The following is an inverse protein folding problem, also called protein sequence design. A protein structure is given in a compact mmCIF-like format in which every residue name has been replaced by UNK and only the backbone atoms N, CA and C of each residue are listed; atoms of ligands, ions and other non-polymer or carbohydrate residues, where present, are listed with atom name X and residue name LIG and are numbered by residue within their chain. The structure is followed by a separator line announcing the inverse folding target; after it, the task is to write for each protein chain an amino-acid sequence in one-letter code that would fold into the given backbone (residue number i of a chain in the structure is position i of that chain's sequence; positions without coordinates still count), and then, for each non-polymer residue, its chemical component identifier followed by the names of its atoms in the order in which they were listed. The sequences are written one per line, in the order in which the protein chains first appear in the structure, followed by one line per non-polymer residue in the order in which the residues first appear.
data_IF_074182473170
#
_entry.id   IF_074182473170
#
_cell.length_a   1.000
_cell.length_b   1.000
_cell.length_c   1.000
_cell.angle_alpha   90.00
_cell.angle_beta   90.00
_cell.angle_gamma   90.00
#
_symmetry.space_group_name_H-M   'P 1'
#
loop_
_entity.id
_entity.type
_entity.pdbx_description
1 polymer ?
#
# COMPACT_ATOMS: atom_id res chain seq x y z
N UNK A 1 11.94 -49.94 -53.59
CA UNK A 1 12.38 -48.66 -52.89
C UNK A 1 10.88 -47.93 -52.54
N UNK A 2 10.45 -48.08 -51.12
CA UNK A 2 9.20 -47.79 -50.32
C UNK A 2 9.77 -46.17 -49.34
N UNK A 3 9.67 -45.23 -49.69
CA UNK A 3 9.83 -43.99 -49.10
C UNK A 3 8.87 -43.89 -47.88
N UNK A 4 9.44 -44.11 -46.50
CA UNK A 4 8.86 -43.48 -45.25
C UNK A 4 8.62 -42.31 -45.05
N UNK A 5 7.81 -41.35 -45.54
CA UNK A 5 7.56 -39.94 -44.76
C UNK A 5 7.07 -39.97 -43.76
N UNK A 6 7.76 -39.17 -43.26
CA UNK A 6 8.05 -38.91 -41.28
C UNK A 6 7.05 -37.87 -41.11
N UNK A 7 6.51 -37.48 -40.71
CA UNK A 7 5.32 -36.40 -40.52
C UNK A 7 5.56 -35.54 -38.67
N UNK A 8 6.24 -34.55 -38.76
CA UNK A 8 6.26 -33.92 -37.88
C UNK A 8 5.44 -33.19 -37.35
N UNK A 9 4.23 -34.18 -36.41
CA UNK A 9 3.02 -33.16 -35.65
C UNK A 9 4.14 -31.69 -35.05
N UNK A 10 3.51 -30.67 -35.46
CA UNK A 10 4.33 -29.49 -34.15
C UNK A 10 3.19 -28.84 -33.64
N UNK A 11 3.13 -29.52 -32.09
CA UNK A 11 2.14 -28.49 -31.65
C UNK A 11 2.10 -27.21 -30.99
N UNK A 12 1.57 -26.21 -31.76
CA UNK A 12 1.59 -25.11 -30.78
C UNK A 12 0.98 -24.80 -29.52
N UNK A 13 1.46 -24.88 -28.75
CA UNK A 13 1.09 -24.70 -27.49
C UNK A 13 0.48 -22.95 -27.38
N UNK A 14 -0.50 -22.76 -27.53
CA UNK A 14 -0.91 -21.58 -27.43
C UNK A 14 -1.37 -21.10 -25.94
N UNK A 15 0.03 -20.41 -25.39
CA UNK A 15 -0.01 -19.87 -24.05
C UNK A 15 -1.27 -18.99 -23.79
N UNK A 16 -2.20 -19.06 -22.84
CA UNK A 16 -3.39 -18.36 -22.84
C UNK A 16 -2.35 -17.08 -21.55
N UNK A 17 -1.96 -16.06 -22.41
CA UNK A 17 -2.25 -14.94 -21.22
C UNK A 17 -2.91 -14.70 -20.49
N UNK A 18 -3.11 -15.06 -18.78
CA UNK A 18 -3.87 -15.08 -18.01
C UNK A 18 -4.13 -13.21 -17.54
N UNK A 19 -5.37 -12.36 -17.79
CA UNK A 19 -5.04 -11.22 -17.68
C UNK A 19 -5.13 -11.16 -16.09
N UNK A 20 -3.90 -10.32 -15.67
CA UNK A 20 -3.16 -10.25 -14.14
C UNK A 20 -4.35 -9.80 -13.47
N UNK A 21 -4.91 -10.54 -12.19
CA UNK A 21 -5.81 -9.40 -11.61
C UNK A 21 -5.02 -8.42 -10.67
N UNK A 22 -5.62 -7.22 -10.77
CA UNK A 22 -5.01 -6.28 -9.67
C UNK A 22 -5.38 -5.93 -8.32
N UNK A 23 -4.60 -5.67 -7.28
CA UNK A 23 -5.00 -5.76 -5.99
C UNK A 23 -6.54 -4.66 -6.32
N UNK A 24 -7.30 -5.11 -5.39
CA UNK A 24 -8.62 -4.51 -5.14
C UNK A 24 -8.21 -3.71 -4.07
N UNK A 25 -8.85 -2.01 -4.42
CA UNK A 25 -9.07 -1.28 -3.26
C UNK A 25 -10.48 -0.48 -3.13
N UNK A 26 -11.39 -0.53 -2.17
CA UNK A 26 -12.05 0.45 -2.07
C UNK A 26 -11.77 2.03 -1.10
N UNK A 27 -13.55 2.46 -0.60
CA UNK A 27 -13.08 3.83 0.04
C UNK A 27 -12.20 4.83 -0.76
N UNK A 28 -12.50 6.34 0.10
CA UNK A 28 -11.77 7.42 -0.63
C UNK A 28 -10.63 7.71 -0.08
N UNK A 29 -9.50 8.21 -0.84
CA UNK A 29 -8.43 8.55 -0.31
C UNK A 29 -8.19 9.42 0.78
N UNK A 30 -7.39 9.20 1.68
CA UNK A 30 -6.87 10.17 2.43
C UNK A 30 -5.67 10.48 2.48
N UNK A 31 -5.56 12.18 2.06
CA UNK A 31 -3.97 12.57 1.51
C UNK A 31 -3.42 12.87 3.29
N UNK A 32 -2.41 12.31 3.10
CA UNK A 32 -0.66 13.14 4.14
C UNK A 32 -0.39 14.28 3.18
N UNK A 33 -0.79 15.59 4.03
CA UNK A 33 -0.30 16.32 3.19
C UNK A 33 0.88 16.93 3.51
N UNK A 34 2.04 17.09 2.64
CA UNK A 34 3.35 17.64 3.41
C UNK A 34 3.40 18.77 2.77
N UNK A 35 3.84 19.78 3.94
CA UNK A 35 4.51 21.04 3.49
C UNK A 35 5.97 21.28 3.91
N UNK A 36 6.26 22.44 3.07
CA UNK A 36 7.42 23.12 3.79
C UNK A 36 7.75 24.57 3.37
N UNK A 37 8.18 25.34 4.24
CA UNK A 37 8.31 27.16 4.35
C UNK A 37 9.82 27.16 3.82
N UNK A 38 10.40 26.40 3.65
CA UNK A 38 11.63 26.79 3.86
C UNK A 38 13.25 26.38 5.15
N UNK A 39 12.14 25.69 6.65
CA UNK A 39 13.05 25.67 7.37
C UNK A 39 12.48 24.35 8.07
N UNK A 40 10.78 24.25 8.49
CA UNK A 40 9.81 23.85 8.75
C UNK A 40 9.23 22.52 7.66
N UNK A 41 8.97 21.05 7.87
CA UNK A 41 8.10 20.28 7.44
C UNK A 41 7.00 20.56 8.42
N UNK A 42 5.71 20.85 7.45
CA UNK A 42 4.44 20.24 8.01
C UNK A 42 3.96 18.79 7.50
N UNK A 43 3.60 18.20 8.29
CA UNK A 43 2.31 16.67 8.01
C UNK A 43 1.53 16.37 8.63
N UNK A 44 0.23 16.81 8.12
CA UNK A 44 -1.25 16.27 8.39
C UNK A 44 -1.81 15.89 7.45
N UNK A 45 -3.12 15.29 8.18
CA UNK A 45 -4.24 14.22 7.75
C UNK A 45 -5.15 15.38 7.09
N UNK A 46 -5.40 15.10 5.88
CA UNK A 46 -6.71 16.03 5.23
C UNK A 46 -8.01 15.43 6.37
N UNK A 47 -8.60 16.11 6.89
CA UNK A 47 -9.77 15.73 7.67
C UNK A 47 -10.86 16.68 6.90
N UNK A 48 -10.66 17.59 6.15
CA UNK A 48 -11.62 18.43 5.17
C UNK A 48 -12.51 17.78 4.36
N UNK A 49 -11.98 16.63 3.42
CA UNK A 49 -12.22 16.31 2.26
C UNK A 49 -12.70 15.59 2.07
N UNK A 50 -12.47 14.69 2.83
CA UNK A 50 -12.84 12.79 2.88
C UNK A 50 -13.39 11.91 4.14
N UNK A 51 -14.49 12.12 4.35
CA UNK A 51 -15.37 11.55 5.53
C UNK A 51 -15.15 9.66 5.83
N UNK A 52 -14.10 9.71 5.17
CA UNK A 52 -13.61 7.85 5.36
C UNK A 52 -13.55 7.42 6.99
N UNK A 53 -13.90 6.36 7.67
CA UNK A 53 -13.42 6.34 9.14
C UNK A 53 -11.86 6.70 9.13
N UNK A 54 -11.61 6.91 10.67
CA UNK A 54 -10.31 7.06 10.88
C UNK A 54 -10.32 5.60 12.26
N UNK A 55 -10.06 4.65 12.69
CA UNK A 55 -8.80 4.43 11.82
C UNK A 55 -9.50 3.49 10.15
N UNK A 56 -8.87 3.28 8.81
CA UNK A 56 -9.01 3.15 7.90
C UNK A 56 -9.13 1.66 7.48
N UNK A 57 -10.40 1.18 7.00
CA UNK A 57 -10.70 -0.58 6.67
C UNK A 57 -9.10 -0.75 6.02
N UNK A 58 -9.15 -1.97 6.84
CA UNK A 58 -8.28 -3.03 5.73
C UNK A 58 -9.04 -4.27 5.17
N UNK A 59 -8.91 -4.77 4.26
CA UNK A 59 -9.97 -5.69 3.93
C UNK A 59 -8.58 -7.01 3.00
N UNK A 60 -9.10 -8.26 3.82
CA UNK A 60 -8.45 -9.52 2.37
C UNK A 60 -9.84 -10.00 1.47
N UNK A 61 -9.25 -9.34 0.08
CA UNK A 61 -10.24 -9.28 -0.89
C UNK A 61 -10.79 -11.25 -1.52
N UNK A 62 -9.25 -11.78 -0.56
CA UNK A 62 -9.53 -13.36 -1.51
C UNK A 62 -9.03 -13.66 -2.26
N UNK A 63 -8.24 -12.55 -3.43
CA UNK A 63 -7.65 -12.39 -4.71
C UNK A 63 -6.09 -13.27 -4.31
N UNK A 64 -5.88 -13.97 -5.73
CA UNK A 64 -4.57 -14.21 -5.75
C UNK A 64 -3.82 -13.66 -7.08
N UNK A 65 -2.86 -13.11 -6.51
CA UNK A 65 -2.17 -11.82 -7.80
C UNK A 65 -0.93 -12.97 -8.70
N UNK A 66 -0.50 -12.49 -9.74
CA UNK A 66 0.97 -12.55 -10.09
C UNK A 66 1.61 -11.76 -9.63
N UNK A 67 3.44 -11.58 -9.61
CA UNK A 67 4.39 -11.22 -9.29
C UNK A 67 4.30 -9.72 -10.20
N UNK A 68 4.29 -8.52 -9.60
CA UNK A 68 5.19 -8.25 -8.09
C UNK A 68 3.82 -8.50 -7.00
N UNK A 69 2.72 -8.13 -7.52
CA UNK A 69 1.49 -8.43 -6.43
C UNK A 69 1.01 -8.86 -5.58
N UNK A 70 1.57 -10.06 -5.78
CA UNK A 70 1.62 -11.59 -5.28
C UNK A 70 2.19 -11.32 -3.44
N UNK A 71 2.63 -10.68 -2.95
CA UNK A 71 3.47 -9.74 -1.87
C UNK A 71 1.96 -9.82 -0.79
N UNK A 72 0.79 -9.56 -1.29
CA UNK A 72 -0.44 -8.91 -0.83
C UNK A 72 -1.09 -10.20 -0.52
N UNK A 73 -1.13 -11.19 -1.33
CA UNK A 73 -1.99 -12.66 -1.32
C UNK A 73 -2.28 -12.63 0.20
N UNK A 74 -3.33 -13.14 0.31
CA UNK A 74 -4.10 -12.94 1.88
C UNK A 74 -3.57 -12.77 2.82
N UNK A 75 -3.37 -11.23 2.95
CA UNK A 75 -3.41 -10.87 3.35
C UNK A 75 -4.43 -8.91 3.66
N UNK A 76 -4.73 -8.39 4.69
CA UNK A 76 -5.84 -7.51 5.03
C UNK A 76 -5.06 -6.32 4.21
N UNK A 77 -5.39 -5.47 3.24
CA UNK A 77 -4.50 -4.46 2.38
C UNK A 77 -5.42 -2.93 2.62
N UNK A 78 -4.48 -1.74 2.81
CA UNK A 78 -5.22 -0.63 1.99
C UNK A 78 -4.31 -0.14 1.60
N UNK A 79 -4.67 0.91 0.71
CA UNK A 79 -3.93 2.09 -0.21
C UNK A 79 -4.52 3.44 0.06
N UNK A 80 -5.44 3.18 1.42
CA UNK A 80 -6.07 4.44 1.07
C UNK A 80 -5.22 5.79 1.42
N UNK A 81 -4.76 5.67 2.30
CA UNK A 81 -3.65 6.98 2.78
C UNK A 81 -2.56 7.12 1.41
N UNK A 82 -2.17 8.52 0.89
CA UNK A 82 -1.50 8.88 0.47
C UNK A 82 -0.51 10.11 0.69
N UNK A 83 0.46 10.04 0.55
CA UNK A 83 1.33 11.42 0.68
C UNK A 83 1.39 12.57 -0.19
N UNK A 84 1.27 13.51 -0.50
CA UNK A 84 0.78 14.34 -1.58
C UNK A 84 1.52 16.15 -1.22
N UNK A 85 1.46 16.88 -1.72
CA UNK A 85 2.29 17.73 -1.54
C UNK A 85 1.14 19.04 -1.37
N UNK A 86 1.20 19.67 0.02
CA UNK A 86 0.30 20.87 -0.14
C UNK A 86 1.03 22.16 -0.61
N UNK A 87 0.85 22.04 -1.51
CA UNK A 87 1.55 23.72 -2.54
C UNK A 87 2.76 23.23 -3.30
N UNK A 88 2.96 24.31 -3.64
CA UNK A 88 4.59 24.40 -3.87
C UNK A 88 5.90 23.88 -2.81
N UNK A 89 6.45 22.82 -3.06
CA UNK A 89 7.66 23.01 -2.43
C UNK A 89 8.93 23.18 -3.37
N UNK A 90 9.69 23.78 -2.84
CA UNK A 90 11.21 24.33 -2.95
C UNK A 90 12.28 23.66 -2.04
N UNK A 91 12.92 23.08 -2.35
CA UNK A 91 14.01 22.25 -1.32
C UNK A 91 15.61 23.24 -2.12
N UNK A 92 16.53 23.41 -0.89
CA UNK A 92 17.90 23.26 -1.19
C UNK A 92 18.82 22.76 -2.04
N UNK A 93 19.59 22.83 -2.83
CA UNK A 93 20.24 21.89 -3.72
C UNK A 93 20.34 20.53 -2.45
N UNK A 94 20.46 19.51 -3.21
CA UNK A 94 20.66 18.30 -2.77
C UNK A 94 20.31 17.85 -1.80
N UNK A 95 19.35 18.46 -1.39
CA UNK A 95 17.93 18.08 -0.38
C UNK A 95 17.02 16.90 -0.81
N UNK A 96 16.04 16.43 -0.13
CA UNK A 96 14.65 15.52 0.04
C UNK A 96 14.26 15.53 0.56
N UNK A 97 13.25 15.07 0.25
CA UNK A 97 11.89 14.92 1.60
C UNK A 97 12.29 13.38 2.08
N UNK A 98 11.96 12.68 3.06
CA UNK A 98 12.46 11.83 3.55
C UNK A 98 11.30 11.56 4.23
N UNK A 99 10.82 9.89 4.24
CA UNK A 99 9.31 9.87 5.06
C UNK A 99 10.09 8.19 5.76
N UNK A 100 9.76 8.59 7.05
CA UNK A 100 10.81 7.37 7.85
C UNK A 100 9.53 6.88 9.17
N UNK A 101 9.41 5.40 8.92
CA UNK A 101 8.92 5.12 9.77
C UNK A 101 9.39 4.70 11.23
N UNK A 102 9.58 5.55 12.09
CA UNK A 102 9.69 5.39 13.50
C UNK A 102 8.89 4.68 14.53
N UNK A 103 7.66 4.05 14.17
CA UNK A 103 7.03 3.20 15.01
C UNK A 103 5.69 2.40 14.04
N UNK A 104 5.75 1.39 14.31
CA UNK A 104 4.32 0.59 14.26
C UNK A 104 4.37 -0.74 14.85
N UNK A 105 2.70 -0.70 14.87
CA UNK A 105 2.49 -2.15 15.20
C UNK A 105 3.03 -3.47 14.50
N UNK A 106 3.57 -4.48 15.12
CA UNK A 106 3.92 -5.54 14.67
C UNK A 106 3.39 -6.29 13.36
N UNK A 107 4.29 -6.43 12.55
CA UNK A 107 3.37 -7.26 11.32
C UNK A 107 2.94 -6.63 10.31
N UNK A 108 2.53 -5.02 10.35
CA UNK A 108 2.12 -4.06 9.40
C UNK A 108 3.93 -4.89 8.14
N UNK A 109 3.20 -4.48 7.07
CA UNK A 109 4.06 -4.80 5.91
C UNK A 109 3.60 -3.31 5.04
N UNK A 110 4.62 -3.03 4.38
CA UNK A 110 4.10 -1.51 3.48
C UNK A 110 4.71 -1.94 1.82
N UNK A 111 4.40 -1.57 1.35
CA UNK A 111 5.20 -1.91 -0.29
C UNK A 111 4.83 -0.68 -1.09
N UNK A 112 5.46 -0.31 -1.86
CA UNK A 112 5.30 0.68 -2.83
C UNK A 112 4.39 0.99 -3.71
N UNK A 113 3.10 1.59 -4.15
CA UNK A 113 2.24 1.66 -4.43
C UNK A 113 2.08 3.00 -5.43
N UNK A 114 2.68 3.81 -5.67
CA UNK A 114 2.86 4.96 -6.87
C UNK A 114 1.49 5.73 -6.84
N UNK A 115 1.00 5.94 -7.55
CA UNK A 115 -0.26 7.23 -7.80
C UNK A 115 -1.55 5.89 -7.47
N UNK A 116 -2.22 5.67 -6.92
CA UNK A 116 -3.38 4.55 -6.49
C UNK A 116 -3.92 4.28 -7.70
N UNK A 117 -4.52 4.44 -8.60
CA UNK A 117 -5.05 4.31 -10.00
C UNK A 117 -4.48 3.78 -11.17
N UNK A 118 -3.21 3.69 -10.69
CA UNK A 118 -2.00 3.02 -12.14
C UNK A 118 -1.10 1.81 -11.43
N UNK A 119 -2.22 0.81 -10.90
CA UNK A 119 -1.92 -0.09 -10.37
C UNK A 119 -0.96 -1.62 -11.20
N UNK A 120 -0.82 -1.30 -12.34
CA UNK A 120 -0.34 -1.84 -13.35
C UNK A 120 1.33 -1.03 -13.41
N UNK A 121 1.98 0.35 -12.87
CA UNK A 121 2.89 0.96 -12.52
C UNK A 121 3.38 0.76 -11.49
N UNK A 122 3.13 -0.10 -10.33
CA UNK A 122 3.30 -0.25 -9.10
C UNK A 122 4.25 -0.73 -9.18
N UNK A 123 5.59 -0.66 -8.23
CA UNK A 123 6.29 -1.82 -8.03
C UNK A 123 6.64 -2.86 -7.30
N UNK A 124 5.52 -2.70 -6.49
CA UNK A 124 4.95 -3.25 -4.64
C UNK A 124 6.53 -3.58 -4.28
N UNK A 125 7.52 -2.58 -4.34
CA UNK A 125 8.89 -2.87 -3.60
C UNK A 125 8.50 -2.75 -2.18
N UNK A 126 9.38 -3.24 -1.29
CA UNK A 126 9.34 -3.11 0.00
C UNK A 126 9.69 -1.85 0.93
N UNK A 127 9.13 -0.93 1.57
CA UNK A 127 9.46 0.08 1.98
C UNK A 127 9.09 0.26 3.51
N UNK A 128 9.87 0.99 4.33
CA UNK A 128 9.99 1.21 5.60
C UNK A 128 9.88 -0.39 6.38
N UNK A 129 11.20 -0.88 6.67
CA UNK A 129 11.66 -1.66 7.03
C UNK A 129 10.83 -3.57 7.03
N UNK A 130 10.25 -2.80 5.79
CA UNK A 130 9.30 -4.13 5.52
C UNK A 130 10.73 -5.07 4.66
N UNK A 131 10.88 -6.27 4.66
CA UNK A 131 11.60 -7.11 4.23
C UNK A 131 12.84 -6.97 3.97
N UNK A 132 13.26 -5.82 4.95
CA UNK A 132 14.76 -5.39 5.15
C UNK A 132 14.91 -4.27 4.48
N UNK A 133 14.20 -3.63 3.91
CA UNK A 133 14.18 -2.30 3.63
C UNK A 133 14.57 -1.57 4.44
N UNK A 134 14.85 -0.19 4.16
CA UNK A 134 15.41 0.96 5.12
C UNK A 134 14.01 1.51 5.59
N UNK A 135 14.25 1.53 6.88
CA UNK A 135 13.11 2.57 7.81
C UNK A 135 12.75 4.15 6.83
N UNK A 136 13.80 4.42 6.30
CA UNK A 136 13.23 5.86 5.83
C UNK A 136 13.68 5.83 4.22
N UNK A 137 12.46 6.05 3.77
CA UNK A 137 11.93 6.51 1.85
C UNK A 137 12.32 7.99 1.85
N UNK A 138 13.25 8.02 0.29
CA UNK A 138 13.05 9.45 -0.42
C UNK A 138 11.77 9.26 -0.93
N UNK A 139 11.02 10.60 -0.89
CA UNK A 139 9.79 10.74 -1.28
C UNK A 139 10.15 11.51 -2.70
N UNK A 140 9.99 11.22 -3.92
CA UNK A 140 9.86 11.66 -4.95
C UNK A 140 8.92 12.77 -5.44
N UNK A 141 8.43 13.49 -4.45
CA UNK A 141 7.53 14.54 -4.43
C UNK A 141 5.99 14.71 -5.44
N UNK A 142 5.45 13.50 -5.66
CA UNK A 142 4.49 12.81 -6.64
C UNK A 142 3.41 12.56 -5.55
N UNK A 143 2.42 12.60 -5.74
CA UNK A 143 1.14 11.52 -4.64
C UNK A 143 1.35 10.34 -4.94
N UNK A 144 1.78 9.64 -3.71
CA UNK A 144 2.09 7.91 -3.66
C UNK A 144 1.29 7.52 -2.57
N UNK A 145 0.57 6.26 -2.73
CA UNK A 145 -0.32 5.60 -2.17
C UNK A 145 0.46 4.61 -1.52
N UNK A 146 1.40 4.25 -0.54
CA UNK A 146 1.93 3.22 -0.08
C UNK A 146 0.59 1.72 0.09
N UNK A 147 0.85 0.78 -0.44
CA UNK A 147 -0.24 -0.33 0.26
C UNK A 147 0.47 -0.90 1.71
N UNK A 148 -0.38 -0.83 2.44
CA UNK A 148 -0.17 -1.26 3.80
C UNK A 148 -0.84 -3.08 3.72
N UNK A 149 -0.31 -3.95 4.15
CA UNK A 149 -0.99 -5.25 4.57
C UNK A 149 -0.66 -5.70 5.99
N UNK A 150 -1.66 -6.42 6.29
CA UNK A 150 -1.65 -6.85 7.79
C UNK A 150 -1.36 -8.02 7.69
N UNK A 151 -1.77 -9.43 8.48
CA UNK A 151 -1.78 -10.57 8.38
C UNK A 151 -2.67 -10.78 9.25
N UNK A 152 -3.73 -10.28 10.12
CA UNK A 152 -4.63 -10.68 11.14
C UNK A 152 -5.66 -9.55 10.96
N UNK A 153 -6.89 -9.69 11.69
CA UNK A 153 -7.46 -8.88 12.37
C UNK A 153 -7.12 -7.71 13.12
N UNK A 154 -7.69 -7.06 13.38
CA UNK A 154 -7.16 -6.51 14.53
C UNK A 154 -7.13 -4.58 13.74
N UNK A 155 -6.62 -3.87 15.16
CA UNK A 155 -6.03 -2.51 15.26
C UNK A 155 -4.74 -2.61 14.79
N UNK A 156 -4.31 -1.35 13.72
CA UNK A 156 -2.83 -1.20 13.17
C UNK A 156 -2.95 0.21 13.22
N UNK A 157 -1.22 0.31 14.05
CA UNK A 157 -0.80 2.06 13.81
C UNK A 157 0.27 1.85 13.28
N UNK A 158 1.07 3.27 12.56
CA UNK A 158 2.71 3.44 12.42
C UNK A 158 2.51 4.97 12.67
N UNK A 159 3.85 5.17 13.07
CA UNK A 159 4.32 6.61 12.96
C UNK A 159 5.07 7.27 11.94
N UNK A 160 5.17 7.64 11.20
CA UNK A 160 6.22 8.51 10.28
C UNK A 160 6.71 9.78 10.58
N UNK A 161 7.77 9.86 10.49
CA UNK A 161 8.37 11.15 10.55
C UNK A 161 8.97 11.81 9.29
N UNK A 162 8.83 12.82 8.89
CA UNK A 162 8.87 13.66 7.60
C UNK A 162 10.09 14.68 7.53
N UNK A 163 11.23 14.79 7.45
CA UNK A 163 12.22 15.43 7.21
C UNK A 163 13.09 15.86 6.04
N UNK A 164 14.15 16.70 6.24
CA UNK A 164 14.71 16.79 5.29
C UNK A 164 15.97 16.55 5.27
N UNK A 165 16.53 15.76 4.40
CA UNK A 165 17.64 15.46 4.04
C UNK A 165 18.50 15.16 2.95
N UNK A 166 19.76 14.51 2.73
CA UNK A 166 20.95 14.65 1.85
C UNK A 166 20.18 13.79 0.66
N UNK A 167 19.75 14.52 -0.04
CA UNK A 167 19.02 13.54 -1.38
C UNK A 167 20.30 12.28 -1.76
N UNK A 168 21.26 11.54 -1.38
CA UNK A 168 21.77 10.81 -2.00
C UNK A 168 22.13 9.36 -0.45
N UNK A 169 22.40 10.33 0.96
CA UNK A 169 22.68 9.58 1.67
C UNK A 169 21.53 9.31 2.45
N UNK A 170 20.06 10.26 2.92
CA UNK A 170 19.49 10.51 3.68
C UNK A 170 19.65 10.80 5.18
N UNK A 171 21.22 11.48 5.42
CA UNK A 171 21.23 11.97 6.81
C UNK A 171 20.67 13.29 6.74
N UNK A 172 19.76 12.79 7.81
CA UNK A 172 19.39 14.52 8.11
C UNK A 172 20.15 15.82 8.27
N UNK A 173 19.93 16.69 7.52
CA UNK A 173 20.68 18.06 7.31
C UNK A 173 20.42 19.03 8.61
N UNK A 174 21.08 19.63 9.16
CA UNK A 174 20.83 20.49 10.19
C UNK A 174 20.24 21.42 9.81
N UNK A 175 19.36 22.36 10.63
CA UNK A 175 18.53 24.04 10.35
C UNK A 175 17.12 23.96 9.96
N UNK A 176 16.74 22.29 9.47
CA UNK A 176 15.34 21.91 9.46
C UNK A 176 14.74 21.59 10.10
N UNK A 177 13.71 21.38 10.83
CA UNK A 177 12.73 20.83 11.75
C UNK A 177 12.16 19.88 10.99
N UNK A 178 11.76 18.71 11.73
CA UNK A 178 10.84 17.55 10.80
C UNK A 178 9.40 17.74 11.93
N UNK A 179 8.47 16.70 10.88
CA UNK A 179 7.23 16.97 12.17
C UNK A 179 6.86 15.35 11.78
N UNK A 180 5.69 14.87 12.01
CA UNK A 180 5.55 13.51 12.78
C UNK A 180 3.79 13.45 12.66
N UNK A 181 3.47 12.02 11.95
CA UNK A 181 1.96 11.83 11.62
C UNK A 181 2.13 10.24 12.23
N UNK A 182 0.52 10.21 12.83
CA UNK A 182 0.17 8.80 13.13
C UNK A 182 -0.51 8.50 12.33
N UNK A 183 -1.16 6.96 11.17
CA UNK A 183 -1.88 6.97 10.58
C UNK A 183 -2.14 5.36 11.17
N UNK A 184 -3.56 5.59 11.36
CA UNK A 184 -4.50 4.26 11.57
C UNK A 184 -5.18 3.47 10.97
N UNK A 185 -5.11 1.96 10.62
CA UNK A 185 -6.28 0.96 9.99
C UNK A 185 -6.55 0.17 11.24
N UNK A 186 -7.78 -0.49 10.68
CA UNK A 186 -8.43 -1.80 11.50
C UNK A 186 -8.90 -2.47 9.94
N UNK A 187 -7.87 -4.10 10.29
CA UNK A 187 -8.34 -5.04 9.14
C UNK A 187 -9.75 -5.64 9.97
N UNK A 188 -10.64 -6.11 8.71
CA UNK A 188 -11.70 -5.99 8.82
C UNK A 188 -12.29 -7.21 8.00
N UNK A 189 -13.21 -8.04 8.56
CA UNK A 189 -13.64 -9.17 7.74
C UNK A 189 -14.16 -8.40 6.49
N UNK A 190 -14.08 -9.52 5.13
CA UNK A 190 -14.85 -9.04 4.19
C UNK A 190 -16.25 -8.93 4.03
N UNK A 191 -16.87 -8.27 3.31
CA UNK A 191 -18.29 -8.10 3.39
C UNK A 191 -18.90 -9.42 3.09
N UNK A 192 -18.35 -10.27 1.62
CA UNK A 192 -18.86 -11.06 1.59
C UNK A 192 -18.65 -12.71 2.62
N UNK A 193 -17.51 -12.44 3.50
CA UNK A 193 -17.65 -13.40 4.68
C UNK A 193 -18.29 -13.35 5.80
N UNK A 194 -18.85 -11.76 5.92
CA UNK A 194 -19.54 -11.66 7.27
C UNK A 194 -20.98 -12.20 6.60
N UNK A 195 -21.47 -11.64 5.37
CA UNK A 195 -22.43 -12.23 4.71
C UNK A 195 -23.53 -13.80 4.80
N UNK A 196 -21.80 -14.54 4.55
CA UNK A 196 -21.57 -16.08 5.07
C UNK A 196 -22.35 -17.01 6.49
N UNK A 197 -21.35 -15.93 7.41
CA UNK A 197 -21.52 -16.29 9.05
C UNK A 197 -23.08 -15.81 9.53
N UNK A 198 -24.09 -14.77 9.01
CA UNK A 198 -24.99 -14.44 8.96
C UNK A 198 -25.88 -15.47 8.53
N UNK A 199 -25.98 -16.06 7.64
CA UNK A 199 -26.53 -16.86 6.86
C UNK A 199 -26.33 -18.71 7.38
N UNK A 200 -25.43 -18.79 8.06
CA UNK A 200 -25.59 -20.13 8.33
C UNK A 200 -26.12 -20.17 10.00
N UNK A 201 -25.57 -18.84 10.75
CA UNK A 201 -26.32 -18.54 12.22
C UNK A 201 -27.94 -18.81 11.54
N UNK A 202 -28.31 -17.96 10.93
CA UNK A 202 -30.16 -18.11 10.42
C UNK A 202 -30.39 -19.25 10.41
N UNK A 203 -29.73 -20.06 9.57
CA UNK A 203 -29.97 -21.66 9.14
C UNK A 203 -30.02 -22.82 10.17
N UNK A 204 -29.02 -22.32 11.31
CA UNK A 204 -28.51 -22.98 12.00
C UNK A 204 -30.00 -22.87 13.24
N UNK A 205 -30.52 -21.51 13.50
CA UNK A 205 -31.40 -21.03 14.46
C UNK A 205 -33.19 -21.78 13.92
N UNK A 206 -33.05 -21.89 12.66
CA UNK A 206 -34.00 -22.39 11.96
C UNK A 206 -34.52 -24.25 12.06
N UNK A 207 -33.52 -24.77 12.23
CA UNK A 207 -33.11 -26.26 12.88
C UNK A 207 -33.33 -26.57 13.58
N UNK A 208 -33.72 -25.57 14.45
CA UNK A 208 -33.65 -25.77 16.17
C UNK A 208 -34.96 -25.68 16.72
N UNK A 209 -35.71 -25.06 15.62
CA UNK A 209 -37.61 -24.89 15.62
C UNK A 209 -38.35 -25.84 15.53
#
# INVERSE_FOLDING_TARGET
MFKTACVVSVVAIAGSAQSQVWPQFEGAMKHVLITFDGTNVGVEIDHLVNPEPTPLPMVNYGDAHTSPADVLDGMYISSQYGFLADGLISLPQDAAIWVEMTGATPGLEIYEGGRRMMRASHTYAPIFGTDGSDAAWQWDGNMHHPWVAAPALGDYEAIFEVYIGDAVTGARLSGYVSDEVTLDWVAIPSPASASLLGLAGAAALRRRR
#
